data_IF_595349615754
#
_entry.id   IF_595349615754
#
_cell.length_a   1.000
_cell.length_b   1.000
_cell.length_c   1.000
_cell.angle_alpha   90.00
_cell.angle_beta   90.00
_cell.angle_gamma   90.00
#
_symmetry.space_group_name_H-M   'P 1'
#
loop_
_entity.id
_entity.type
_entity.pdbx_description
1 polymer ?
#
# COMPACT_ATOMS: atom_id res chain seq x y z
N UNK A 1 -4.26 36.08 17.16
CA UNK A 1 -3.95 33.98 17.41
C UNK A 1 -2.40 34.29 17.55
N UNK A 2 -2.34 33.29 19.06
CA UNK A 2 -0.82 33.25 18.89
C UNK A 2 -0.49 32.23 18.14
N UNK A 3 1.66 32.42 18.16
CA UNK A 3 1.81 31.58 17.11
C UNK A 3 2.28 30.27 17.29
N UNK A 4 2.54 30.02 18.96
CA UNK A 4 1.93 28.77 19.11
C UNK A 4 0.57 27.99 18.84
N UNK A 5 -0.36 28.79 19.05
CA UNK A 5 -1.70 28.01 18.52
C UNK A 5 -1.64 27.31 16.93
N UNK A 6 -1.53 28.33 15.99
CA UNK A 6 -0.83 28.14 14.86
C UNK A 6 -0.31 27.35 14.37
N UNK A 7 0.71 27.07 15.01
CA UNK A 7 1.98 25.45 14.86
C UNK A 7 1.44 24.40 15.29
N UNK A 8 0.73 24.62 16.71
CA UNK A 8 0.00 23.25 17.02
C UNK A 8 -1.01 22.66 16.60
N UNK A 9 -2.09 23.36 15.78
CA UNK A 9 -3.06 23.36 14.73
C UNK A 9 -2.49 22.50 13.78
N UNK A 10 -0.99 23.25 12.93
CA UNK A 10 -0.68 22.42 11.95
C UNK A 10 -0.05 21.38 12.04
N UNK A 11 0.64 21.00 13.20
CA UNK A 11 1.11 20.09 13.51
C UNK A 11 0.17 19.23 13.93
N UNK A 12 -1.31 19.17 14.31
CA UNK A 12 -2.58 18.33 14.26
C UNK A 12 -3.04 17.80 12.93
N UNK A 13 -3.02 18.74 12.71
CA UNK A 13 -3.39 18.66 10.53
C UNK A 13 -2.28 17.62 9.97
N UNK A 14 -1.34 18.23 9.90
CA UNK A 14 -0.10 17.02 9.19
C UNK A 14 -0.43 15.37 10.16
N UNK A 15 -0.49 15.56 11.19
CA UNK A 15 -0.27 14.06 11.73
C UNK A 15 -1.49 13.27 11.05
N UNK A 16 -2.72 13.97 11.11
CA UNK A 16 -3.93 13.39 11.06
C UNK A 16 -4.10 12.63 9.60
N UNK A 17 -3.07 13.63 8.26
CA UNK A 17 -2.98 13.16 7.07
C UNK A 17 -2.11 12.20 6.79
N UNK A 18 -0.86 12.55 8.00
CA UNK A 18 0.08 11.17 7.81
C UNK A 18 -0.48 9.64 8.21
N UNK A 19 -1.56 9.71 9.26
CA UNK A 19 -1.91 8.57 10.05
C UNK A 19 -3.03 8.14 8.86
N UNK A 20 -4.23 8.97 8.47
CA UNK A 20 -4.74 8.55 7.38
C UNK A 20 -3.76 8.21 5.87
N UNK A 21 -2.71 8.82 5.67
CA UNK A 21 -2.25 7.95 4.69
C UNK A 21 -2.04 6.65 4.31
N UNK A 22 -1.18 6.42 6.25
CA UNK A 22 -0.45 5.28 6.59
C UNK A 22 -1.67 4.24 6.25
N UNK A 23 -2.80 4.18 7.02
CA UNK A 23 -3.94 3.26 7.26
C UNK A 23 -4.28 2.79 5.59
N UNK A 24 -4.43 3.78 4.86
CA UNK A 24 -5.27 3.62 3.32
C UNK A 24 -4.25 2.59 2.53
N UNK A 25 -3.13 2.90 2.48
CA UNK A 25 -2.45 1.99 2.30
C UNK A 25 -2.28 0.60 2.32
N UNK A 26 -2.09 0.75 4.42
CA UNK A 26 -2.35 -1.11 4.57
C UNK A 26 -3.41 -1.72 4.19
N UNK A 27 -4.53 -0.87 4.04
CA UNK A 27 -5.85 -1.43 3.96
C UNK A 27 -5.89 -2.34 2.08
N UNK A 28 -5.16 -0.97 1.51
CA UNK A 28 -4.75 -1.22 0.00
C UNK A 28 -4.35 -2.73 -0.24
N UNK A 29 -2.90 -2.63 0.58
CA UNK A 29 -2.19 -3.34 0.73
C UNK A 29 -2.53 -5.17 1.18
N UNK A 30 -3.35 -4.86 2.11
CA UNK A 30 -3.80 -6.00 3.02
C UNK A 30 -4.56 -6.49 2.20
N UNK A 31 -5.49 -5.80 1.47
CA UNK A 31 -6.63 -6.35 0.25
C UNK A 31 -6.05 -7.57 -0.24
N UNK A 32 -4.94 -6.39 -0.77
CA UNK A 32 -4.29 -6.90 -2.44
C UNK A 32 -3.53 -8.10 -1.81
N UNK A 33 -3.16 -8.44 -0.80
CA UNK A 33 -2.10 -9.40 -0.34
C UNK A 33 -3.42 -10.61 -0.02
N UNK A 34 -4.36 -10.22 0.42
CA UNK A 34 -5.32 -11.22 1.01
C UNK A 34 -6.07 -12.06 -0.66
N UNK A 35 -6.66 -11.28 -0.97
CA UNK A 35 -6.68 -11.93 -2.43
C UNK A 35 -5.80 -12.74 -3.24
N UNK A 36 -4.56 -12.41 -3.01
CA UNK A 36 -3.44 -13.33 -3.49
C UNK A 36 -2.61 -14.35 -2.68
N UNK A 37 -3.04 -14.28 -1.11
CA UNK A 37 -2.96 -15.43 -0.43
C UNK A 37 -4.02 -16.76 -1.01
N UNK A 38 -5.47 -16.12 -1.18
CA UNK A 38 -6.50 -17.07 -1.67
C UNK A 38 -6.33 -17.65 -3.26
N UNK A 39 -5.51 -16.81 -4.05
CA UNK A 39 -5.16 -17.35 -5.83
C UNK A 39 -4.35 -18.22 -4.84
N UNK A 40 -3.32 -18.17 -4.35
CA UNK A 40 -1.65 -19.14 -3.90
C UNK A 40 -2.43 -20.58 -3.74
N UNK A 41 -3.81 -20.37 -2.73
CA UNK A 41 -4.30 -21.60 -2.47
C UNK A 41 -4.97 -22.13 -3.39
N UNK A 42 -5.02 -21.70 -4.60
CA UNK A 42 -5.98 -22.64 -5.59
C UNK A 42 -4.55 -22.93 -6.39
N UNK A 43 -3.55 -22.32 -6.66
CA UNK A 43 -2.62 -22.11 -7.62
C UNK A 43 -1.50 -23.39 -7.21
N UNK A 44 -1.19 -22.86 -6.08
CA UNK A 44 -0.24 -23.34 -5.08
C UNK A 44 -0.33 -24.67 -3.79
N UNK A 45 -1.83 -24.98 -3.98
CA UNK A 45 -1.61 -25.67 -2.79
C UNK A 45 -0.73 -26.42 -1.77
N UNK A 46 0.76 -26.93 -2.35
CA UNK A 46 1.49 -27.78 -1.73
C UNK A 46 3.12 -26.87 -1.27
N UNK A 47 2.75 -25.66 -1.64
CA UNK A 47 4.21 -24.77 -1.59
C UNK A 47 4.02 -24.26 -0.14
N UNK A 48 4.70 -24.65 0.59
CA UNK A 48 5.30 -24.34 2.10
C UNK A 48 4.37 -24.43 2.96
N UNK A 49 4.09 -24.38 4.56
CA UNK A 49 3.68 -24.48 5.82
C UNK A 49 2.45 -22.86 5.46
N UNK A 50 1.40 -23.29 6.20
CA UNK A 50 0.18 -22.58 5.70
C UNK A 50 0.65 -21.15 6.80
N UNK A 51 0.84 -21.15 7.79
CA UNK A 51 1.35 -20.41 9.10
C UNK A 51 2.41 -19.50 8.35
N UNK A 52 3.39 -19.85 8.05
CA UNK A 52 4.31 -18.71 7.42
C UNK A 52 3.78 -17.99 6.02
N UNK A 53 2.75 -18.65 5.10
CA UNK A 53 2.02 -18.22 3.89
C UNK A 53 1.45 -16.92 4.90
N UNK A 54 0.44 -16.93 5.63
CA UNK A 54 -0.16 -16.30 6.15
C UNK A 54 0.64 -15.08 7.25
N UNK A 55 2.13 -15.26 7.65
CA UNK A 55 2.25 -14.45 8.55
C UNK A 55 3.08 -13.49 7.16
N UNK A 56 3.51 -14.06 5.83
CA UNK A 56 4.21 -13.34 4.74
C UNK A 56 3.06 -12.19 4.51
N UNK A 57 2.05 -13.11 3.32
CA UNK A 57 1.35 -12.33 2.77
C UNK A 57 0.91 -10.95 3.85
N UNK A 58 -0.07 -11.18 4.92
CA UNK A 58 -0.79 -10.16 5.58
C UNK A 58 -0.38 -9.92 6.47
N UNK A 59 1.01 -9.89 7.15
CA UNK A 59 2.10 -9.27 7.85
C UNK A 59 3.42 -8.67 6.76
N UNK A 60 4.38 -9.16 6.27
CA UNK A 60 5.17 -8.98 5.87
C UNK A 60 4.67 -8.31 4.55
N UNK A 61 3.64 -8.66 3.61
CA UNK A 61 3.59 -7.93 2.25
C UNK A 61 2.12 -6.90 2.49
N UNK A 62 1.21 -7.39 3.53
CA UNK A 62 0.08 -6.37 3.70
C UNK A 62 0.10 -5.34 4.11
N UNK A 63 0.53 -5.48 5.72
CA UNK A 63 0.60 -4.55 6.59
C UNK A 63 2.14 -3.67 6.59
N UNK A 64 3.18 -4.32 6.57
CA UNK A 64 4.34 -3.79 6.54
C UNK A 64 4.49 -3.13 5.02
N UNK A 65 4.53 -3.72 3.91
CA UNK A 65 4.75 -2.81 2.59
C UNK A 65 3.55 -1.35 2.70
N UNK A 66 2.15 -1.61 2.75
CA UNK A 66 1.15 -0.54 3.29
C UNK A 66 1.54 0.28 4.21
N UNK A 67 2.53 -0.15 5.43
CA UNK A 67 2.39 1.13 6.10
C UNK A 67 3.97 2.10 5.75
N UNK A 68 4.91 1.04 4.64
CA UNK A 68 5.87 1.58 4.55
C UNK A 68 5.87 2.36 3.06
N UNK A 69 5.00 2.11 2.03
CA UNK A 69 4.34 2.66 0.99
C UNK A 69 3.45 3.93 1.52
N UNK A 70 2.80 4.16 2.25
CA UNK A 70 1.87 5.28 2.74
C UNK A 70 2.76 6.15 3.41
N UNK A 71 3.51 5.53 4.62
CA UNK A 71 4.47 6.55 4.97
C UNK A 71 5.18 7.62 4.27
N UNK A 72 6.08 6.57 2.98
CA UNK A 72 6.89 7.55 2.08
C UNK A 72 6.28 8.15 0.93
N UNK A 73 4.89 7.53 0.69
CA UNK A 73 3.71 8.58 -0.36
C UNK A 73 3.24 9.38 0.30
N UNK A 74 3.40 9.61 1.81
CA UNK A 74 3.18 11.04 2.63
C UNK A 74 4.21 11.91 2.85
N UNK A 75 5.60 11.33 2.77
CA UNK A 75 6.73 12.30 2.66
C UNK A 75 6.77 12.95 1.69
N UNK A 76 6.79 12.27 0.58
CA UNK A 76 6.59 12.73 -1.16
C UNK A 76 5.55 13.74 -0.94
N UNK A 77 4.33 13.66 -0.60
CA UNK A 77 3.10 14.44 -0.83
C UNK A 77 2.51 15.05 -0.25
N UNK A 78 3.49 15.53 0.98
CA UNK A 78 3.01 16.31 2.09
C UNK A 78 2.88 17.90 1.31
N UNK A 79 3.98 18.03 0.74
CA UNK A 79 4.50 19.59 0.81
C UNK A 79 3.40 19.93 -0.48
N UNK A 80 2.39 18.93 -1.23
CA UNK A 80 1.29 19.47 -1.81
C UNK A 80 -0.13 19.38 -1.29
N UNK A 81 -0.96 20.82 -1.71
CA UNK A 81 -2.13 21.24 -1.22
C UNK A 81 -3.06 19.86 -1.35
N UNK A 82 -3.75 19.25 -0.78
CA UNK A 82 -5.19 18.62 -1.20
C UNK A 82 -5.82 18.58 -1.84
N UNK A 83 -5.96 18.17 -3.38
CA UNK A 83 -7.14 18.91 -4.58
C UNK A 83 -6.32 19.31 -5.57
N UNK A 84 -5.04 19.44 -5.21
CA UNK A 84 -3.81 20.04 -6.24
C UNK A 84 -4.16 19.26 -7.35
N UNK A 85 -3.72 19.33 -8.49
CA UNK A 85 -3.38 18.09 -9.49
C UNK A 85 -1.91 17.77 -9.14
N UNK A 86 -1.29 18.25 -8.67
CA UNK A 86 0.54 17.40 -7.91
C UNK A 86 0.41 16.79 -6.85
N UNK A 87 -0.44 16.76 -6.30
CA UNK A 87 -1.45 16.20 -5.03
C UNK A 87 -1.47 14.63 -5.74
N UNK A 88 -2.59 15.08 -6.61
CA UNK A 88 -2.92 13.03 -7.22
C UNK A 88 -1.99 13.15 -8.10
N UNK A 89 -0.66 13.42 -8.70
CA UNK A 89 -0.21 12.96 -9.65
C UNK A 89 1.27 12.23 -8.82
N UNK A 90 1.83 13.03 -7.55
CA UNK A 90 2.69 12.49 -7.17
C UNK A 90 2.47 11.36 -5.92
N UNK A 91 0.88 11.70 -5.30
CA UNK A 91 0.58 10.91 -4.24
C UNK A 91 0.53 9.14 -5.36
N UNK A 92 -0.18 9.18 -6.63
CA UNK A 92 -0.40 8.15 -7.71
C UNK A 92 1.24 7.50 -7.69
N UNK A 93 1.92 8.31 -8.62
CA UNK A 93 3.27 7.70 -9.12
C UNK A 93 4.36 7.03 -7.57
N UNK A 94 4.29 8.31 -6.59
CA UNK A 94 5.06 7.95 -5.73
C UNK A 94 4.48 6.14 -5.47
N UNK A 95 3.30 6.48 -4.53
CA UNK A 95 2.87 5.12 -4.13
C UNK A 95 2.70 3.81 -4.90
N UNK A 96 2.38 3.87 -6.73
CA UNK A 96 3.01 2.93 -7.19
C UNK A 96 4.27 2.08 -7.67
N UNK A 97 5.03 3.26 -7.64
CA UNK A 97 6.43 3.13 -7.54
C UNK A 97 6.71 2.18 -6.45
N UNK A 98 6.86 2.89 -5.12
CA UNK A 98 6.81 2.25 -3.68
C UNK A 98 6.38 0.62 -3.66
N UNK A 99 5.11 0.34 -3.88
CA UNK A 99 4.50 -0.94 -4.18
C UNK A 99 5.02 -1.40 -5.20
N UNK A 100 5.37 -1.27 -6.25
CA UNK A 100 6.61 -2.30 -7.55
C UNK A 100 7.44 -2.29 -6.68
N UNK A 101 8.43 -1.43 -6.38
CA UNK A 101 9.48 -1.91 -5.63
C UNK A 101 9.79 -2.89 -4.66
N UNK A 102 8.12 -2.63 -3.75
CA UNK A 102 8.02 -3.63 -2.86
C UNK A 102 7.49 -5.32 -3.16
N UNK A 103 7.25 -5.19 -4.08
CA UNK A 103 6.31 -6.49 -4.76
C UNK A 103 7.80 -7.49 -5.17
N UNK A 104 8.95 -6.29 -5.80
CA UNK A 104 10.06 -7.20 -6.77
C UNK A 104 10.95 -7.82 -5.67
N UNK A 105 10.73 -6.65 -3.89
CA UNK A 105 11.68 -7.67 -2.89
C UNK A 105 11.08 -8.60 -3.04
N UNK A 106 9.69 -8.68 -2.74
CA UNK A 106 8.37 -9.93 -2.08
C UNK A 106 8.99 -10.90 -3.24
N UNK A 107 9.71 -10.80 -4.42
CA UNK A 107 9.58 -11.56 -6.05
C UNK A 107 10.93 -12.17 -5.50
N UNK A 108 12.07 -11.73 -5.09
CA UNK A 108 13.23 -11.66 -4.81
C UNK A 108 13.59 -12.79 -4.03
N UNK A 109 12.61 -12.56 -2.71
CA UNK A 109 12.38 -13.39 -1.48
C UNK A 109 11.93 -14.63 -2.02
N UNK A 110 10.97 -14.62 -2.64
CA UNK A 110 10.44 -16.42 -3.00
C UNK A 110 10.96 -16.97 -4.21
N UNK A 111 11.99 -16.24 -4.43
CA UNK A 111 12.00 -17.14 -6.15
C UNK A 111 14.12 -16.89 -5.50
N UNK A 112 14.80 -15.81 -5.13
CA UNK A 112 16.24 -16.37 -4.91
C UNK A 112 16.34 -17.03 -3.60
N UNK A 113 15.51 -16.56 -2.60
CA UNK A 113 16.10 -17.06 -1.21
C UNK A 113 15.43 -18.45 -0.79
N UNK A 114 14.75 -18.91 -1.84
CA UNK A 114 13.75 -19.98 -2.07
C UNK A 114 13.04 -20.60 -1.08
N UNK A 115 12.18 -19.57 -0.60
CA UNK A 115 10.77 -19.97 0.22
C UNK A 115 9.56 -19.75 -0.43
N UNK A 116 9.67 -20.17 -2.09
CA UNK A 116 8.26 -20.65 -2.84
C UNK A 116 7.70 -20.73 -2.06
N UNK A 117 6.94 -19.89 -1.53
CA UNK A 117 6.06 -19.75 -1.12
C UNK A 117 4.57 -19.58 -1.61
N UNK A 118 4.60 -18.81 -3.20
CA UNK A 118 3.75 -18.50 -4.31
C UNK A 118 3.72 -18.14 -5.68
N UNK A 119 4.89 -19.47 -5.73
CA UNK A 119 4.73 -19.70 -7.19
C UNK A 119 5.83 -18.85 -7.92
N UNK A 120 6.56 -18.59 -7.38
CA UNK A 120 8.10 -17.38 -8.02
C UNK A 120 8.78 -18.32 -8.97
N UNK A 121 9.12 -19.62 -8.75
CA UNK A 121 10.26 -20.47 -9.79
C UNK A 121 9.22 -21.08 -10.48
N UNK A 122 7.64 -21.55 -10.07
CA UNK A 122 6.86 -22.44 -11.21
C UNK A 122 6.87 -21.36 -12.34
N UNK A 123 5.20 -20.05 -11.90
CA UNK A 123 4.91 -19.26 -12.49
C UNK A 123 5.44 -17.75 -12.21
N UNK A 124 6.57 -17.40 -12.49
CA UNK A 124 7.53 -16.16 -12.92
C UNK A 124 6.53 -15.13 -13.05
N UNK A 125 6.46 -14.85 -13.98
CA UNK A 125 5.51 -14.18 -15.00
C UNK A 125 4.19 -13.34 -14.04
N UNK A 126 3.37 -14.70 -13.71
CA UNK A 126 2.10 -14.39 -12.85
C UNK A 126 2.54 -13.71 -11.55
N UNK A 127 3.54 -13.55 -11.13
CA UNK A 127 3.52 -13.57 -9.77
C UNK A 127 4.15 -11.81 -10.11
N UNK A 128 5.10 -11.26 -11.24
CA UNK A 128 5.12 -10.24 -11.65
C UNK A 128 4.11 -8.93 -12.28
N UNK A 129 3.43 -9.77 -12.79
CA UNK A 129 2.13 -9.42 -13.48
C UNK A 129 0.61 -9.02 -12.54
N UNK A 130 0.48 -9.82 -11.57
CA UNK A 130 -0.39 -9.87 -10.36
C UNK A 130 0.26 -8.86 -9.76
N UNK A 131 1.71 -8.73 -9.05
CA UNK A 131 1.68 -7.41 -8.20
C UNK A 131 1.46 -5.93 -9.16
N UNK A 132 2.66 -6.04 -10.13
CA UNK A 132 2.70 -4.71 -10.77
C UNK A 132 1.45 -4.15 -10.97
N UNK A 133 0.65 -4.76 -11.60
CA UNK A 133 -1.12 -4.46 -11.69
C UNK A 133 -1.73 -3.81 -10.74
N UNK A 134 -1.50 -4.40 -9.37
CA UNK A 134 -2.13 -4.13 -8.06
C UNK A 134 -1.72 -3.19 -7.61
N UNK A 135 0.10 -2.77 -7.75
CA UNK A 135 0.63 -1.64 -7.67
C UNK A 135 0.30 -0.22 -8.18
N UNK A 136 -0.45 -0.74 -9.81
CA UNK A 136 -0.68 0.45 -10.43
C UNK A 136 -2.16 0.72 -10.21
N UNK A 137 -2.68 -0.02 -10.26
CA UNK A 137 -4.31 0.14 -9.62
C UNK A 137 -4.28 0.72 -7.49
N UNK A 138 -3.80 -0.03 -6.99
CA UNK A 138 -3.10 1.17 -5.60
C UNK A 138 -2.89 2.37 -5.71
N UNK A 139 -2.02 2.63 -6.48
CA UNK A 139 -1.41 3.76 -6.79
C UNK A 139 -2.64 4.76 -7.28
N UNK A 140 -3.08 4.78 -8.30
CA UNK A 140 -4.56 5.44 -8.81
C UNK A 140 -5.68 5.22 -7.67
N UNK A 141 -5.94 4.17 -7.33
CA UNK A 141 -6.97 4.53 -6.45
C UNK A 141 -6.52 4.86 -4.98
N UNK A 142 -5.39 4.92 -4.19
CA UNK A 142 -5.14 5.65 -3.23
C UNK A 142 -4.88 6.99 -3.71
N UNK A 143 -4.13 7.98 -5.02
CA UNK A 143 -4.44 9.07 -4.93
C UNK A 143 -6.08 9.46 -4.86
N UNK A 144 -6.63 8.62 -5.74
CA UNK A 144 -8.14 9.30 -5.86
C UNK A 144 -8.61 9.27 -4.13
N UNK A 145 -8.59 8.18 -3.83
CA UNK A 145 -9.05 8.51 -2.38
C UNK A 145 -8.91 9.41 -1.36
N UNK A 146 -7.47 9.81 -1.34
CA UNK A 146 -6.41 10.72 -0.49
C UNK A 146 -7.03 11.87 -0.70
N UNK A 147 -7.16 12.12 -2.44
CA UNK A 147 -7.22 13.56 -2.97
C UNK A 147 -8.28 14.63 -3.32
N UNK A 148 -9.31 13.00 -3.66
CA UNK A 148 -10.72 13.85 -3.76
C UNK A 148 -11.61 13.90 -3.28
N UNK A 149 -12.66 15.08 -3.31
CA UNK A 149 -13.81 15.46 -2.62
C UNK A 149 -14.23 14.24 -2.13
N UNK A 150 -14.59 12.96 -3.07
CA UNK A 150 -15.97 11.97 -3.28
C UNK A 150 -14.86 11.27 -2.01
N UNK A 151 -13.71 10.87 -2.49
CA UNK A 151 -12.65 10.15 -1.59
C UNK A 151 -12.81 10.35 -0.24
N UNK A 152 -12.27 11.64 -0.10
CA UNK A 152 -12.32 11.55 1.29
C UNK A 152 -13.58 11.84 2.24
N UNK A 153 -14.77 12.25 1.28
CA UNK A 153 -15.87 12.04 2.10
C UNK A 153 -16.52 10.28 2.40
N UNK A 154 -15.48 9.56 1.61
CA UNK A 154 -15.94 7.92 1.60
C UNK A 154 -14.91 7.63 2.84
N UNK A 155 -14.12 8.35 2.46
CA UNK A 155 -13.21 6.96 3.99
C UNK A 155 -13.25 7.86 5.49
N UNK A 156 -14.04 9.25 5.79
CA UNK A 156 -14.89 9.46 6.35
C UNK A 156 -16.06 8.76 7.09
N UNK A 157 -16.66 8.51 6.22
CA UNK A 157 -18.07 7.75 6.45
C UNK A 157 -17.49 6.25 6.77
N UNK A 158 -16.26 6.31 6.36
CA UNK A 158 -16.19 4.29 7.02
C UNK A 158 -15.60 4.45 8.53
N UNK A 159 -15.31 5.65 8.94
CA UNK A 159 -14.68 5.80 10.51
C UNK A 159 -13.61 5.15 11.41
N UNK A 160 -13.14 4.57 10.56
CA UNK A 160 -11.56 4.06 10.65
C UNK A 160 -10.62 4.79 10.23
N UNK A 161 -10.68 5.83 8.74
CA UNK A 161 -9.45 6.27 8.87
C UNK A 161 -9.62 8.10 9.29
#
# INVERSE_FOLDING_TARGET
>A
MSTQAVNEYAIAEGEKRAIRTIKLFIALGFIAEFGFLLMSFILFPDNGPLVWRLVWALGLCGIGMGAAVGGLTYLVSSRFTPGSTGAYTMTAVSSALLFSVCQTLCWGLDHNVGLNYWGSIEMPLLFLIKGYTAALLAGILGSFLLNSVKGARFLDCLKVF
#
